data_IF_045924863762
#
_entry.id   IF_045924863762
#
_cell.length_a   1.000
_cell.length_b   1.000
_cell.length_c   1.000
_cell.angle_alpha   90.00
_cell.angle_beta   90.00
_cell.angle_gamma   90.00
#
_symmetry.space_group_name_H-M   'P 1'
#
loop_
_entity.id
_entity.type
_entity.pdbx_description
1 polymer ?
#
# COMPACT_ATOMS: atom_id res chain seq x y z
N UNK A 1 -3.95 -23.77 54.00
CA UNK A 1 -4.11 -22.49 53.10
C UNK A 1 -2.71 -22.11 52.25
N UNK A 2 -2.03 -22.09 52.51
CA UNK A 2 -1.02 -21.47 51.57
C UNK A 2 -0.44 -22.68 50.41
N UNK A 3 -1.39 -23.79 49.89
CA UNK A 3 -1.10 -24.35 49.05
C UNK A 3 -2.38 -24.03 48.23
N UNK A 4 -3.55 -24.14 49.08
CA UNK A 4 -4.82 -23.62 48.28
C UNK A 4 -4.81 -22.12 47.39
N UNK A 5 -3.73 -21.09 47.96
CA UNK A 5 -3.60 -20.20 47.42
C UNK A 5 -2.91 -19.57 46.54
N UNK A 6 -1.76 -20.75 46.44
CA UNK A 6 -0.45 -21.07 45.21
C UNK A 6 -1.34 -21.46 43.73
N UNK A 7 -2.35 -22.51 44.39
CA UNK A 7 -3.00 -23.10 43.17
C UNK A 7 -3.71 -22.23 42.53
N UNK A 8 -4.61 -21.24 43.12
CA UNK A 8 -5.74 -20.42 42.59
C UNK A 8 -4.67 -19.49 42.11
N UNK A 9 -3.35 -18.76 42.40
CA UNK A 9 -2.34 -17.78 41.80
C UNK A 9 -1.69 -18.79 40.21
N UNK A 10 -1.75 -19.70 40.52
CA UNK A 10 -0.87 -20.76 39.13
C UNK A 10 -2.22 -20.56 38.02
N UNK A 11 -3.50 -20.88 38.47
CA UNK A 11 -4.86 -21.13 37.91
C UNK A 11 -4.85 -19.40 36.87
N UNK A 12 -4.98 -18.59 37.71
CA UNK A 12 -5.00 -17.18 37.70
C UNK A 12 -3.69 -16.63 36.47
N UNK A 13 -2.38 -17.24 37.03
CA UNK A 13 -1.74 -16.90 35.79
C UNK A 13 -2.21 -17.03 34.59
N UNK A 14 -2.32 -18.90 34.29
CA UNK A 14 -2.71 -19.79 33.16
C UNK A 14 -4.07 -19.03 32.10
N UNK A 15 -4.73 -18.48 33.37
CA UNK A 15 -5.54 -18.02 32.66
C UNK A 15 -5.30 -16.33 32.23
N UNK A 16 -4.59 -15.70 32.52
CA UNK A 16 -4.49 -14.37 32.16
C UNK A 16 -3.52 -14.45 30.82
N UNK A 17 -2.50 -15.51 30.80
CA UNK A 17 -1.89 -15.95 29.84
C UNK A 17 -2.33 -16.32 28.63
N UNK A 18 -3.81 -17.40 29.04
CA UNK A 18 -5.07 -17.76 27.81
C UNK A 18 -5.13 -16.41 27.03
N UNK A 19 -5.66 -15.70 27.97
CA UNK A 19 -6.58 -14.24 27.67
C UNK A 19 -5.60 -13.68 27.01
N UNK A 20 -4.21 -13.22 27.25
CA UNK A 20 -3.10 -12.54 26.59
C UNK A 20 -3.31 -12.89 25.16
N UNK A 21 -3.19 -14.24 24.98
CA UNK A 21 -2.61 -15.05 24.11
C UNK A 21 -3.64 -15.24 22.63
N UNK A 22 -4.68 -14.88 23.06
CA UNK A 22 -6.09 -14.74 22.03
C UNK A 22 -6.59 -13.83 22.10
N UNK A 23 -5.99 -12.34 22.38
CA UNK A 23 -5.58 -11.03 21.58
C UNK A 23 -4.40 -10.75 21.08
N UNK A 24 -3.40 -10.64 21.83
CA UNK A 24 -2.13 -10.35 21.04
C UNK A 24 -0.92 -11.50 20.73
N UNK A 25 -1.94 -12.49 20.48
CA UNK A 25 -0.94 -13.81 19.98
C UNK A 25 0.07 -14.36 20.85
N UNK A 26 0.59 -15.73 20.99
CA UNK A 26 1.34 -16.41 21.68
C UNK A 26 2.86 -15.89 21.31
N UNK A 27 3.42 -15.40 22.22
CA UNK A 27 4.84 -15.04 21.75
C UNK A 27 5.74 -15.84 21.36
N UNK A 28 5.58 -16.82 21.43
CA UNK A 28 6.67 -18.21 20.77
C UNK A 28 6.21 -18.10 19.38
N UNK A 29 4.83 -18.00 19.05
CA UNK A 29 4.71 -18.33 17.44
C UNK A 29 5.17 -16.61 16.72
N UNK A 30 4.91 -15.70 17.86
CA UNK A 30 5.31 -14.46 17.35
C UNK A 30 6.84 -14.29 16.81
N UNK A 31 7.78 -15.43 17.85
CA UNK A 31 9.25 -15.51 17.87
C UNK A 31 9.42 -16.40 16.90
N UNK A 32 8.65 -17.57 16.57
CA UNK A 32 9.01 -18.57 15.28
C UNK A 32 8.69 -17.66 13.76
N UNK A 33 7.33 -17.23 13.67
CA UNK A 33 6.90 -16.26 12.60
C UNK A 33 7.51 -15.17 12.06
N UNK A 34 8.94 -14.64 13.02
CA UNK A 34 9.59 -13.63 12.89
C UNK A 34 10.88 -14.19 12.00
N UNK A 35 11.69 -15.49 12.80
CA UNK A 35 12.09 -16.22 12.03
C UNK A 35 12.27 -16.39 10.62
N UNK A 36 10.71 -17.26 10.68
CA UNK A 36 10.12 -17.70 8.71
C UNK A 36 10.44 -16.27 8.13
N UNK A 37 9.73 -15.47 8.46
CA UNK A 37 9.79 -13.99 8.00
C UNK A 37 11.14 -13.74 6.93
N UNK A 38 12.08 -13.59 8.28
CA UNK A 38 14.05 -13.45 7.98
C UNK A 38 14.36 -14.29 7.27
N UNK A 39 13.90 -15.46 7.34
CA UNK A 39 14.78 -16.85 6.35
C UNK A 39 14.03 -16.72 4.99
N UNK A 40 12.56 -16.27 4.80
CA UNK A 40 11.80 -16.21 3.45
C UNK A 40 12.40 -15.13 2.35
N UNK A 41 12.86 -13.57 3.11
CA UNK A 41 13.43 -12.37 2.74
C UNK A 41 14.80 -13.19 2.29
N UNK A 42 15.67 -13.38 3.29
CA UNK A 42 17.26 -13.80 2.86
C UNK A 42 17.08 -14.55 1.60
N UNK A 43 16.04 -15.69 1.34
CA UNK A 43 16.01 -16.87 0.32
C UNK A 43 15.36 -16.15 -0.86
N UNK A 44 14.71 -15.20 -0.81
CA UNK A 44 14.05 -14.66 -1.97
C UNK A 44 14.92 -13.16 -2.66
N UNK A 45 15.50 -12.47 -1.80
CA UNK A 45 16.04 -10.93 -1.93
C UNK A 45 17.52 -11.13 -2.13
N UNK A 46 18.32 -12.30 -1.60
CA UNK A 46 19.28 -12.82 -1.01
C UNK A 46 20.21 -11.48 -0.17
N UNK A 47 19.74 -10.85 0.31
CA UNK A 47 20.01 -9.85 1.50
C UNK A 47 19.56 -10.26 2.83
N UNK A 48 20.28 -9.81 4.07
CA UNK A 48 19.94 -9.70 5.09
C UNK A 48 18.74 -8.55 5.73
N UNK A 49 17.74 -9.83 5.86
CA UNK A 49 16.84 -8.19 6.33
C UNK A 49 15.96 -8.49 7.83
N UNK A 50 15.51 -7.33 8.30
CA UNK A 50 15.32 -7.25 10.20
C UNK A 50 13.91 -6.88 10.06
N UNK A 51 12.83 -7.67 11.13
CA UNK A 51 12.12 -8.16 11.05
C UNK A 51 11.74 -6.86 12.59
N UNK A 52 11.11 -5.78 12.48
CA UNK A 52 11.21 -4.83 13.46
C UNK A 52 10.23 -5.01 14.25
N UNK A 53 9.20 -5.41 13.86
CA UNK A 53 7.90 -5.85 14.26
C UNK A 53 7.05 -6.62 13.77
N UNK A 54 6.07 -7.92 14.44
CA UNK A 54 5.06 -8.81 14.33
C UNK A 54 4.00 -8.22 14.99
N UNK A 55 3.12 -8.40 14.34
CA UNK A 55 1.55 -8.24 14.50
C UNK A 55 0.48 -8.83 14.98
N UNK A 56 -0.12 -9.02 15.59
CA UNK A 56 -0.99 -10.87 15.29
C UNK A 56 -2.29 -9.50 15.25
N UNK A 57 -3.42 -10.16 14.28
CA UNK A 57 -4.97 -9.87 14.48
C UNK A 57 -5.69 -10.73 14.94
N UNK A 58 -6.61 -11.04 15.70
CA UNK A 58 -7.57 -11.87 16.25
C UNK A 58 -8.88 -11.24 15.22
N UNK A 59 -9.47 -11.65 14.34
CA UNK A 59 -10.92 -11.12 14.32
C UNK A 59 -12.14 -12.47 14.73
N UNK A 60 -13.00 -12.20 15.33
CA UNK A 60 -13.89 -12.85 15.95
C UNK A 60 -15.35 -13.04 15.03
N UNK A 61 -15.12 -13.21 13.84
CA UNK A 61 -16.18 -13.02 13.09
C UNK A 61 -16.20 -14.22 11.92
N UNK A 62 -17.15 -14.74 11.48
CA UNK A 62 -17.59 -15.89 10.75
C UNK A 62 -16.81 -16.17 9.51
N UNK A 63 -15.86 -15.67 8.91
CA UNK A 63 -14.91 -15.82 7.49
C UNK A 63 -13.44 -15.29 7.17
N UNK A 64 -12.75 -14.60 8.78
CA UNK A 64 -11.33 -14.29 8.70
C UNK A 64 -10.58 -14.83 9.91
N UNK A 65 -9.41 -15.72 9.58
CA UNK A 65 -9.14 -16.03 10.39
C UNK A 65 -7.87 -15.83 11.23
N UNK A 66 -7.33 -15.79 12.37
CA UNK A 66 -6.09 -14.84 12.84
C UNK A 66 -4.51 -14.79 11.81
N UNK A 67 -4.17 -13.31 11.91
CA UNK A 67 -3.01 -13.47 10.85
C UNK A 67 -2.02 -12.63 11.29
N UNK A 68 -0.92 -12.92 10.88
CA UNK A 68 0.58 -12.42 11.81
C UNK A 68 0.94 -11.48 10.37
N UNK A 69 1.33 -10.28 10.96
CA UNK A 69 1.97 -9.39 9.66
C UNK A 69 3.32 -9.24 10.33
N UNK A 70 3.94 -8.63 9.10
CA UNK A 70 5.80 -8.35 9.90
C UNK A 70 5.75 -7.02 9.00
N UNK A 71 6.85 -5.74 9.35
CA UNK A 71 6.97 -4.73 9.59
C UNK A 71 8.36 -5.19 9.18
N UNK A 72 9.10 -4.60 8.11
CA UNK A 72 10.41 -4.74 7.96
C UNK A 72 10.77 -3.73 7.57
N UNK A 73 12.61 -3.78 7.89
CA UNK A 73 13.43 -2.99 7.38
C UNK A 73 14.54 -3.84 6.71
N UNK A 74 15.17 -3.65 5.72
CA UNK A 74 16.38 -3.78 4.96
C UNK A 74 17.57 -3.35 6.17
N UNK A 75 19.02 -4.08 6.41
CA UNK A 75 19.72 -3.58 7.70
C UNK A 75 20.34 -2.65 7.02
N UNK A 76 20.25 -2.06 5.95
CA UNK A 76 21.52 -0.41 5.70
C UNK A 76 20.21 0.33 5.88
N UNK A 77 18.93 0.33 6.10
CA UNK A 77 17.64 1.05 5.99
C UNK A 77 17.83 2.25 4.99
N UNK A 78 17.89 1.38 3.48
CA UNK A 78 17.74 1.92 2.19
C UNK A 78 16.19 1.82 1.53
N UNK A 79 15.47 0.59 2.01
CA UNK A 79 14.85 0.02 1.60
C UNK A 79 13.09 0.94 2.10
N UNK A 80 12.13 1.22 1.81
CA UNK A 80 10.81 1.43 2.58
C UNK A 80 10.36 0.40 3.32
N UNK A 81 10.13 0.76 4.44
CA UNK A 81 9.40 -0.09 5.22
C UNK A 81 8.23 -0.91 4.69
N UNK A 82 8.17 -2.18 4.78
CA UNK A 82 7.34 -2.95 4.05
C UNK A 82 6.57 -3.90 4.90
N UNK A 83 5.72 -4.89 4.37
CA UNK A 83 4.66 -5.73 4.99
C UNK A 83 5.01 -7.12 4.69
N UNK A 84 5.12 -8.00 5.59
CA UNK A 84 5.22 -9.84 5.22
C UNK A 84 3.97 -10.20 5.79
N UNK A 85 2.78 -10.95 5.22
CA UNK A 85 1.81 -11.18 5.04
C UNK A 85 1.79 -12.50 5.16
N UNK A 86 1.38 -14.11 5.92
CA UNK A 86 0.74 -15.31 5.33
C UNK A 86 -0.65 -15.15 4.76
N UNK A 87 -0.65 -16.02 3.66
CA UNK A 87 -1.92 -16.23 2.92
C UNK A 87 -2.09 -17.05 3.48
N UNK A 88 -3.83 -16.79 3.88
CA UNK A 88 -4.70 -17.88 4.93
C UNK A 88 -4.61 -19.12 4.50
N UNK A 89 -4.76 -19.21 2.95
CA UNK A 89 -4.74 -20.69 2.30
C UNK A 89 -3.99 -21.89 2.12
N UNK A 90 -2.65 -21.36 2.01
CA UNK A 90 -1.68 -21.73 1.23
C UNK A 90 -0.39 -21.71 2.41
N UNK A 91 -0.63 -21.11 3.11
CA UNK A 91 0.75 -21.03 4.77
C UNK A 91 1.63 -20.13 3.87
N UNK A 92 1.55 -19.65 2.54
CA UNK A 92 2.63 -19.09 1.86
C UNK A 92 3.03 -17.59 2.35
N UNK A 93 4.25 -17.37 2.25
CA UNK A 93 4.69 -15.65 2.85
C UNK A 93 4.45 -14.78 1.89
N UNK A 94 4.27 -13.60 1.63
CA UNK A 94 3.96 -12.17 0.88
C UNK A 94 4.36 -11.69 1.22
N UNK A 95 5.40 -10.78 0.20
CA UNK A 95 5.70 -9.49 0.98
C UNK A 95 4.94 -8.24 0.08
N UNK A 96 5.36 -6.65 0.76
CA UNK A 96 4.70 -5.51 0.04
C UNK A 96 5.71 -5.04 -0.67
N UNK A 97 7.15 -5.36 -0.66
CA UNK A 97 8.29 -4.50 -0.70
C UNK A 97 8.47 -3.72 -2.04
N UNK A 98 8.53 -4.84 -3.65
CA UNK A 98 8.12 -3.90 -4.73
C UNK A 98 7.03 -3.05 -4.89
N UNK A 99 5.43 -3.14 -4.23
CA UNK A 99 4.58 -2.34 -3.75
C UNK A 99 4.78 -1.31 -4.01
N UNK A 100 5.84 -1.60 -2.40
CA UNK A 100 6.19 0.07 -1.69
C UNK A 100 7.23 1.00 -2.45
N UNK A 101 7.82 -0.11 -3.05
CA UNK A 101 8.73 1.03 -4.07
C UNK A 101 8.29 1.59 -5.00
N UNK A 102 7.22 0.81 -5.70
CA UNK A 102 7.00 1.77 -6.58
C UNK A 102 5.28 2.73 -6.58
N UNK A 103 4.92 2.84 -5.19
CA UNK A 103 4.05 3.59 -4.60
C UNK A 103 4.75 4.59 -4.13
N UNK A 104 5.99 4.49 -3.99
CA UNK A 104 7.69 5.84 -3.57
C UNK A 104 7.11 6.31 -4.58
N UNK A 105 7.66 5.19 -5.98
CA UNK A 105 8.34 6.35 -7.32
C UNK A 105 7.29 6.88 -7.89
N UNK A 106 5.51 6.71 -7.67
CA UNK A 106 4.60 7.31 -8.66
C UNK A 106 4.13 8.24 -7.53
N UNK A 107 4.01 8.12 -6.48
CA UNK A 107 3.87 9.25 -5.63
C UNK A 107 4.99 10.65 -5.96
N UNK A 108 6.06 9.91 -6.69
CA UNK A 108 7.38 11.50 -6.68
C UNK A 108 6.78 12.08 -7.80
N UNK A 109 6.70 10.79 -8.93
CA UNK A 109 6.78 11.26 -10.36
C UNK A 109 5.54 12.14 -10.28
N UNK A 110 4.36 11.65 -9.41
CA UNK A 110 2.69 12.53 -9.88
C UNK A 110 3.26 14.23 -9.00
N UNK A 111 3.63 13.36 -7.85
CA UNK A 111 4.02 15.25 -7.03
C UNK A 111 4.54 15.91 -7.28
N UNK A 112 5.64 15.75 -8.48
CA UNK A 112 6.50 16.81 -9.33
C UNK A 112 5.79 17.20 -10.48
N UNK A 113 5.49 16.55 -10.80
CA UNK A 113 4.06 17.24 -12.21
C UNK A 113 2.25 18.32 -11.09
N UNK A 114 2.51 17.73 -10.22
CA UNK A 114 1.67 18.65 -9.20
C UNK A 114 2.09 19.88 -9.02
N UNK A 115 3.07 19.53 -8.42
CA UNK A 115 3.89 20.81 -7.54
C UNK A 115 4.31 21.87 -9.00
N UNK A 116 4.59 21.72 -10.28
CA UNK A 116 4.84 21.93 -11.27
C UNK A 116 3.53 23.44 -11.85
N UNK A 117 2.44 22.36 -11.91
CA UNK A 117 1.28 22.80 -12.32
C UNK A 117 0.25 23.31 -11.80
N UNK A 118 0.19 22.91 -10.32
CA UNK A 118 -0.60 23.33 -8.99
C UNK A 118 -0.17 23.67 -7.93
N UNK A 119 -0.49 25.12 -7.77
CA UNK A 119 0.21 25.85 -6.70
C UNK A 119 0.03 25.42 -5.51
N UNK A 120 -1.28 23.89 -5.16
CA UNK A 120 -1.59 23.72 -4.14
C UNK A 120 -0.70 22.95 -2.83
N UNK A 121 -0.44 23.50 -2.07
CA UNK A 121 0.36 22.55 -0.78
C UNK A 121 -0.53 21.79 -0.15
N UNK A 122 -1.94 21.27 -0.31
CA UNK A 122 -2.23 20.46 0.25
C UNK A 122 -3.01 19.60 -0.73
N UNK A 123 -2.45 18.62 -1.44
CA UNK A 123 -2.66 17.23 -1.79
C UNK A 123 -2.30 16.07 -0.93
N UNK A 124 -2.79 15.18 -1.66
CA UNK A 124 -3.00 13.37 -1.54
C UNK A 124 -2.38 12.42 -2.38
N UNK A 125 -1.55 11.67 -3.03
CA UNK A 125 -1.81 10.86 -3.92
C UNK A 125 -2.14 9.53 -2.92
N UNK A 126 -2.52 8.52 -3.79
CA UNK A 126 -3.22 6.81 -3.55
C UNK A 126 -2.84 6.50 -4.55
N UNK A 127 -2.02 5.60 -4.70
CA UNK A 127 -1.47 3.97 -5.79
C UNK A 127 -2.07 3.36 -5.61
N UNK A 128 -3.42 2.80 -6.41
CA UNK A 128 -3.63 1.51 -6.31
C UNK A 128 -2.80 0.36 -7.37
N UNK A 129 -2.09 -0.17 -6.95
CA UNK A 129 -1.09 -0.97 -8.02
C UNK A 129 -1.98 -2.38 -7.22
N UNK A 130 -2.13 -2.92 -9.17
CA UNK A 130 -2.33 -4.36 -8.61
C UNK A 130 -1.36 -5.29 -8.64
N UNK A 131 -1.56 -6.42 -7.81
CA UNK A 131 -0.20 -7.63 -7.39
C UNK A 131 0.28 -8.25 -8.39
N UNK A 132 1.33 -7.66 -8.27
CA UNK A 132 2.41 -8.14 -9.47
C UNK A 132 2.70 -9.79 -9.08
N UNK A 133 2.47 -10.10 -10.51
CA UNK A 133 3.18 -11.83 -10.33
C UNK A 133 4.33 -11.87 -9.63
N UNK A 134 5.23 -11.26 -9.33
CA UNK A 134 6.49 -11.52 -9.02
C UNK A 134 6.43 -11.68 -7.67
N UNK A 135 5.41 -12.24 -6.85
CA UNK A 135 5.56 -12.24 -5.70
C UNK A 135 5.96 -13.51 -4.86
N UNK A 136 6.22 -14.66 -5.81
CA UNK A 136 7.21 -15.68 -5.88
C UNK A 136 8.20 -15.94 -6.34
N UNK A 137 8.85 -14.84 -6.77
CA UNK A 137 9.83 -15.04 -7.78
C UNK A 137 11.20 -14.32 -7.09
N UNK A 138 12.39 -15.71 -6.96
CA UNK A 138 13.68 -14.76 -6.55
C UNK A 138 14.22 -13.77 -7.28
N UNK A 139 14.45 -12.54 -6.64
CA UNK A 139 14.96 -11.48 -7.02
C UNK A 139 16.12 -10.49 -6.44
N UNK A 140 17.35 -10.71 -6.50
CA UNK A 140 17.57 -9.37 -5.60
C UNK A 140 17.40 -7.94 -5.74
N UNK A 141 17.54 -7.47 -4.45
CA UNK A 141 16.87 -6.61 -4.24
C UNK A 141 17.14 -5.03 -5.03
N UNK A 142 18.72 -5.26 -6.01
CA UNK A 142 19.15 -4.25 -6.48
C UNK A 142 18.77 -4.88 -8.50
N UNK A 143 17.91 -5.91 -8.58
CA UNK A 143 17.34 -6.04 -9.83
C UNK A 143 15.90 -6.20 -10.06
N UNK A 144 15.47 -5.21 -8.49
CA UNK A 144 14.12 -5.13 -8.58
C UNK A 144 13.46 -4.07 -9.99
N UNK A 145 12.62 -4.62 -10.48
CA UNK A 145 12.09 -3.23 -11.92
C UNK A 145 11.96 -2.36 -11.17
N UNK A 146 11.81 -1.43 -12.14
CA UNK A 146 11.41 -0.45 -11.77
C UNK A 146 9.79 -0.01 -12.15
N UNK A 147 8.73 0.65 -11.85
CA UNK A 147 7.13 0.97 -12.42
C UNK A 147 7.50 1.06 -13.82
N UNK A 148 8.42 1.45 -14.43
CA UNK A 148 8.02 2.19 -15.92
C UNK A 148 8.88 0.76 -16.49
N UNK A 149 9.37 0.34 -16.00
CA UNK A 149 9.95 -1.34 -16.92
C UNK A 149 8.78 -2.30 -16.58
N UNK A 150 8.41 -2.71 -15.56
CA UNK A 150 7.14 -3.43 -15.14
C UNK A 150 5.87 -3.02 -16.05
N UNK A 151 5.31 -1.55 -16.40
CA UNK A 151 4.20 -1.29 -17.14
C UNK A 151 4.48 -1.54 -17.93
N UNK A 152 5.67 -1.39 -18.86
CA UNK A 152 6.32 -1.75 -20.73
C UNK A 152 5.89 -2.97 -20.82
N UNK A 153 5.69 -4.30 -19.77
CA UNK A 153 5.83 -5.20 -20.07
C UNK A 153 3.97 -5.96 -20.60
N UNK A 154 4.02 -6.32 -21.68
CA UNK A 154 3.06 -7.12 -21.96
C UNK A 154 2.08 -8.21 -20.00
N UNK A 155 2.98 -8.31 -19.55
CA UNK A 155 2.60 -8.84 -18.08
C UNK A 155 1.41 -7.91 -17.41
N UNK A 156 1.27 -6.96 -17.66
CA UNK A 156 0.40 -5.86 -17.29
C UNK A 156 -0.95 -5.58 -17.64
N UNK A 157 -1.46 -6.79 -17.44
CA UNK A 157 -3.26 -6.92 -18.02
C UNK A 157 -4.51 -5.93 -17.07
N UNK A 158 -3.30 -5.19 -15.95
CA UNK A 158 -4.39 -4.29 -15.38
C UNK A 158 -2.92 -3.13 -14.63
N UNK A 159 -3.28 -1.82 -15.65
CA UNK A 159 -2.32 -0.64 -15.23
C UNK A 159 -2.59 -0.13 -13.75
N UNK A 160 -2.27 0.96 -13.28
CA UNK A 160 -2.14 1.29 -11.54
C UNK A 160 -3.54 2.53 -11.60
N UNK A 161 -4.26 2.36 -10.70
CA UNK A 161 -5.15 3.44 -10.51
C UNK A 161 -4.59 4.55 -9.72
N UNK A 162 -4.72 5.53 -9.82
CA UNK A 162 -4.33 7.06 -9.12
C UNK A 162 -5.24 7.36 -8.48
N UNK A 163 -5.65 8.10 -7.79
CA UNK A 163 -6.11 8.97 -6.96
C UNK A 163 -5.37 10.06 -6.72
N UNK A 164 -5.82 11.03 -6.59
CA UNK A 164 -5.48 12.81 -6.72
C UNK A 164 -6.45 13.24 -6.02
N UNK A 165 -6.12 13.58 -4.34
CA UNK A 165 -6.89 14.02 -3.54
C UNK A 165 -6.53 15.89 -3.46
N UNK A 166 -7.63 16.86 -3.77
CA UNK A 166 -6.96 18.55 -3.60
C UNK A 166 -8.25 18.72 -2.47
N UNK A 167 -7.63 19.85 -1.53
CA UNK A 167 -8.01 20.09 -0.53
C UNK A 167 -8.36 21.52 -0.74
N UNK A 168 -9.22 21.98 -1.77
CA UNK A 168 -10.28 22.95 -2.27
C UNK A 168 -11.32 22.77 -2.39
N UNK A 169 -12.56 23.42 -2.49
CA UNK A 169 -13.50 23.43 -3.59
C UNK A 169 -13.10 23.43 -5.26
N UNK A 170 -13.83 22.91 -6.13
CA UNK A 170 -13.44 23.30 -7.47
C UNK A 170 -13.61 24.80 -8.13
N UNK A 171 -13.12 25.12 -8.71
CA UNK A 171 -13.49 26.50 -9.68
C UNK A 171 -12.98 25.86 -10.96
N UNK A 172 -14.37 26.45 -11.68
CA UNK A 172 -13.75 26.45 -13.43
C UNK A 172 -12.40 26.70 -13.88
N UNK A 173 -11.84 27.06 -13.34
CA UNK A 173 -10.49 27.97 -13.64
C UNK A 173 -9.09 26.86 -13.29
N UNK A 174 -9.98 25.73 -12.62
CA UNK A 174 -8.69 24.32 -12.02
C UNK A 174 -8.85 23.76 -13.59
N UNK A 175 -9.87 23.24 -14.43
CA UNK A 175 -9.80 22.53 -15.56
C UNK A 175 -8.49 22.80 -16.33
N UNK A 176 -7.85 24.15 -16.38
CA UNK A 176 -6.69 24.98 -17.38
C UNK A 176 -5.62 23.81 -16.90
N UNK A 177 -5.59 23.70 -14.88
CA UNK A 177 -4.24 23.45 -14.17
C UNK A 177 -4.36 21.68 -14.45
N UNK A 178 -5.51 21.23 -14.52
CA UNK A 178 -5.96 19.79 -14.32
C UNK A 178 -5.75 19.11 -15.93
N UNK A 179 -6.08 19.79 -16.73
CA UNK A 179 -5.63 19.46 -18.34
C UNK A 179 -4.31 19.41 -18.51
N UNK A 180 -3.27 20.53 -18.41
CA UNK A 180 -2.09 20.62 -18.05
C UNK A 180 -1.44 19.50 -17.18
N UNK A 181 -2.04 19.24 -15.91
CA UNK A 181 -1.54 17.64 -15.09
C UNK A 181 -2.01 16.46 -15.76
N UNK A 182 -2.98 16.37 -16.54
CA UNK A 182 -3.20 14.79 -16.95
C UNK A 182 -2.11 14.91 -18.45
N UNK A 183 -2.12 16.08 -19.05
CA UNK A 183 -0.86 15.84 -19.98
C UNK A 183 0.41 15.24 -19.64
N UNK A 184 1.00 16.31 -18.60
CA UNK A 184 2.35 15.55 -17.95
C UNK A 184 2.53 14.33 -18.30
N UNK A 185 1.09 14.00 -17.38
CA UNK A 185 0.73 12.35 -16.96
C UNK A 185 1.61 11.69 -17.76
N UNK A 186 0.59 11.52 -18.92
CA UNK A 186 0.63 11.03 -20.59
C UNK A 186 2.04 11.10 -20.80
N UNK A 187 2.86 12.09 -20.37
CA UNK A 187 4.16 12.70 -21.15
C UNK A 187 5.41 11.58 -20.18
N UNK A 188 4.89 11.18 -19.47
CA UNK A 188 5.69 10.34 -18.23
C UNK A 188 5.91 8.84 -18.53
N UNK A 189 6.50 8.04 -18.25
CA UNK A 189 6.43 6.95 -17.82
C UNK A 189 5.19 6.39 -17.05
N UNK A 190 4.29 7.43 -16.33
CA UNK A 190 2.89 6.61 -15.35
C UNK A 190 2.22 6.30 -16.39
N UNK A 191 2.05 4.89 -16.34
CA UNK A 191 0.58 4.37 -17.29
C UNK A 191 -0.18 3.92 -16.21
N UNK A 192 -1.44 4.42 -16.35
CA UNK A 192 -2.83 4.48 -15.33
C UNK A 192 -3.96 3.79 -16.18
N UNK A 193 -4.32 2.69 -15.71
CA UNK A 193 -5.86 2.64 -15.52
C UNK A 193 -6.63 3.55 -15.81
N UNK A 194 -6.84 4.32 -14.69
CA UNK A 194 -7.91 5.09 -13.99
C UNK A 194 -6.86 6.05 -13.37
N UNK A 195 -7.13 8.16 -13.69
CA UNK A 195 -6.54 9.11 -12.72
C UNK A 195 -7.95 8.71 -12.47
N UNK A 196 -8.11 9.69 -10.69
CA UNK A 196 -9.12 10.41 -10.58
C UNK A 196 -8.87 11.45 -8.94
N UNK A 197 -9.42 12.80 -9.98
CA UNK A 197 -8.78 13.62 -9.18
C UNK A 197 -10.21 14.55 -8.67
N UNK A 198 -10.35 14.25 -7.25
CA UNK A 198 -10.89 14.77 -6.33
C UNK A 198 -10.72 16.07 -5.17
N UNK A 199 -11.98 16.92 -5.55
CA UNK A 199 -11.88 18.18 -4.85
C UNK A 199 -12.92 18.06 -3.65
N UNK A 200 -11.94 18.35 -2.29
CA UNK A 200 -12.45 18.61 -1.03
C UNK A 200 -12.57 19.47 -0.54
N UNK A 201 -13.60 20.09 -0.22
CA UNK A 201 -13.81 21.40 0.78
C UNK A 201 -13.43 21.33 2.21
N UNK A 202 -13.43 22.83 2.73
CA UNK A 202 -12.99 22.92 4.24
C UNK A 202 -13.83 22.18 5.15
N UNK A 203 -14.47 21.79 5.12
CA UNK A 203 -15.87 20.70 5.56
C UNK A 203 -15.32 19.47 4.72
N UNK A 204 -14.51 18.61 4.32
CA UNK A 204 -14.36 17.30 4.42
C UNK A 204 -15.21 17.15 3.73
N UNK A 205 -15.73 17.61 2.76
CA UNK A 205 -17.03 17.28 1.66
C UNK A 205 -16.50 17.02 0.52
N UNK A 206 -16.57 16.04 -0.38
CA UNK A 206 -16.55 15.73 -1.88
C UNK A 206 -17.35 16.72 -2.61
N UNK A 207 -16.72 17.50 -3.34
CA UNK A 207 -16.91 18.54 -3.87
C UNK A 207 -17.13 18.40 -5.34
N UNK A 208 -16.45 18.07 -6.42
CA UNK A 208 -15.78 17.39 -7.26
C UNK A 208 -15.06 16.17 -7.61
N UNK A 209 -15.86 15.49 -8.60
CA UNK A 209 -14.47 14.39 -9.29
C UNK A 209 -14.29 14.40 -10.81
N UNK A 210 -13.17 14.64 -10.97
CA UNK A 210 -12.56 14.36 -12.15
C UNK A 210 -12.06 12.63 -12.65
N UNK A 211 -12.73 12.03 -13.15
CA UNK A 211 -12.41 10.67 -13.62
C UNK A 211 -11.75 10.42 -14.99
N UNK A 212 -11.16 9.58 -15.36
CA UNK A 212 -10.68 9.82 -16.77
C UNK A 212 -9.41 8.29 -16.53
N UNK A 213 -10.46 7.32 -17.94
CA UNK A 213 -9.14 6.24 -18.28
C UNK A 213 -7.75 6.51 -18.73
N UNK A 214 -6.95 6.00 -19.39
CA UNK A 214 -5.93 6.60 -20.77
C UNK A 214 -6.71 7.33 -21.43
N UNK A 215 -7.52 6.36 -22.44
CA UNK A 215 -7.49 6.83 -23.79
C UNK A 215 -8.40 8.29 -23.88
N UNK A 216 -9.24 8.65 -22.61
CA UNK A 216 -9.38 9.62 -22.30
C UNK A 216 -8.72 10.88 -21.83
N UNK A 217 -7.09 10.24 -20.97
CA UNK A 217 -6.11 11.30 -20.73
C UNK A 217 -5.59 11.64 -21.87
N UNK A 218 -5.82 10.77 -23.14
CA UNK A 218 -5.18 11.44 -24.34
C UNK A 218 -5.88 12.48 -24.96
N UNK A 219 -6.91 12.37 -25.05
CA UNK A 219 -8.01 13.46 -25.90
C UNK A 219 -8.81 14.60 -24.44
N UNK A 220 -7.76 15.24 -23.18
CA UNK A 220 -8.68 15.40 -22.24
C UNK A 220 -9.25 16.64 -22.62
N UNK A 221 -8.91 17.56 -23.79
CA UNK A 221 -9.31 18.89 -23.97
C UNK A 221 -10.68 18.80 -24.78
N UNK A 222 -11.14 17.69 -25.40
CA UNK A 222 -12.43 17.79 -26.19
C UNK A 222 -13.62 17.06 -25.26
N UNK A 223 -12.88 16.58 -23.60
CA UNK A 223 -13.94 15.75 -23.02
C UNK A 223 -14.11 16.45 -21.24
N UNK A 224 -14.21 17.67 -21.62
CA UNK A 224 -14.03 18.57 -20.07
C UNK A 224 -15.75 18.53 -19.32
N UNK A 225 -17.41 18.28 -20.31
CA UNK A 225 -18.86 18.57 -19.80
C UNK A 225 -18.74 16.99 -19.79
N UNK A 226 -18.19 15.88 -20.33
CA UNK A 226 -18.10 14.44 -19.78
C UNK A 226 -17.82 14.10 -18.07
N UNK A 227 -16.64 14.77 -17.62
CA UNK A 227 -15.84 13.80 -17.28
C UNK A 227 -16.22 14.62 -15.87
N UNK A 228 -16.79 15.65 -15.70
CA UNK A 228 -16.67 16.61 -13.95
C UNK A 228 -17.84 16.28 -13.71
N UNK A 229 -17.74 15.21 -12.27
CA UNK A 229 -18.78 15.24 -11.37
C UNK A 229 -18.94 16.00 -10.39
N UNK A 230 -20.02 16.82 -10.41
CA UNK A 230 -20.43 18.19 -8.72
C UNK A 230 -21.42 17.27 -8.24
N UNK A 231 -20.95 17.02 -6.99
CA UNK A 231 -21.62 16.87 -5.55
C UNK A 231 -22.39 17.99 -4.91
#
# INVERSE_FOLDING_TARGET
MKIFLSIITVVALVVIYFVYSLFFGNPLSMYHYKKTVQQYLESKYEEPFKVEKVEYSFKLSTLKQSYYAATVKDSKGVLPEFRVVRQNDSNQLRDTLILEIWDKQLTNETSVILKKNYQSEHYTIKNYIPSPQLSNEKIAVTDTPTYENYSKSELLDKRVNITITIQKSYEDEDWNAITTIVKDMVDTPIYFNQLSIEFIDSNYRLDATIKLDWDQAIDIEHQRCSLVEKK
#
